data_IF_372330058204
#
_entry.id   IF_372330058204
#
_cell.length_a   1.000
_cell.length_b   1.000
_cell.length_c   1.000
_cell.angle_alpha   90.00
_cell.angle_beta   90.00
_cell.angle_gamma   90.00
#
_symmetry.space_group_name_H-M   'P 1'
#
loop_
_entity.id
_entity.type
_entity.pdbx_description
1 polymer ?
#
# COMPACT_ATOMS: atom_id res chain seq x y z
N UNK A 1 -24.96 54.74 -28.76
CA UNK A 1 -24.81 54.79 -27.91
C UNK A 1 -25.59 54.08 -26.41
N UNK A 2 -24.92 53.41 -25.76
CA UNK A 2 -25.24 52.48 -24.92
C UNK A 2 -26.10 53.06 -23.90
N UNK A 3 -27.39 52.46 -23.63
CA UNK A 3 -27.69 51.85 -22.19
C UNK A 3 -27.48 50.86 -21.62
N UNK A 4 -27.16 51.61 -20.12
CA UNK A 4 -26.35 50.35 -19.24
C UNK A 4 -27.84 49.76 -18.86
N UNK A 5 -27.17 47.95 -18.82
CA UNK A 5 -27.69 47.20 -18.13
C UNK A 5 -27.05 47.04 -16.52
N UNK A 6 -28.00 47.30 -15.23
CA UNK A 6 -27.65 47.51 -14.21
C UNK A 6 -27.78 46.19 -13.40
N UNK A 7 -26.98 45.32 -13.43
CA UNK A 7 -26.44 43.87 -13.59
C UNK A 7 -26.06 43.97 -11.72
N UNK A 8 -27.64 44.36 -11.06
CA UNK A 8 -26.87 43.65 -9.24
C UNK A 8 -26.45 42.87 -9.10
N UNK A 9 -25.16 43.26 -8.69
CA UNK A 9 -24.23 42.00 -8.29
C UNK A 9 -24.85 41.73 -6.65
N UNK A 10 -25.36 40.88 -6.13
CA UNK A 10 -25.69 40.34 -5.14
C UNK A 10 -24.46 39.84 -4.38
N UNK A 11 -23.74 40.74 -3.89
CA UNK A 11 -22.35 39.98 -2.94
C UNK A 11 -23.04 39.38 -1.86
N UNK A 12 -23.53 38.18 -1.71
CA UNK A 12 -24.06 37.41 -0.41
C UNK A 12 -23.28 37.59 0.85
N UNK A 13 -22.76 39.04 1.41
CA UNK A 13 -22.59 38.90 2.77
C UNK A 13 -22.66 37.64 3.51
N UNK A 14 -22.08 36.52 3.48
CA UNK A 14 -22.23 35.51 4.47
C UNK A 14 -22.31 36.12 5.54
N UNK A 15 -23.11 35.88 6.76
CA UNK A 15 -23.63 36.79 7.80
C UNK A 15 -22.40 36.04 8.69
N UNK A 16 -22.19 36.96 9.84
CA UNK A 16 -21.20 36.37 11.04
C UNK A 16 -21.05 35.11 12.30
N UNK A 17 -22.50 34.96 12.13
CA UNK A 17 -22.56 33.44 12.26
C UNK A 17 -22.99 32.52 11.05
N UNK A 18 -23.06 32.23 9.70
CA UNK A 18 -22.39 31.87 8.77
C UNK A 18 -20.96 31.36 8.73
N UNK A 19 -20.47 32.11 8.78
CA UNK A 19 -18.89 32.31 8.93
C UNK A 19 -18.33 31.49 10.45
N UNK A 20 -19.33 31.60 11.59
CA UNK A 20 -18.36 31.12 12.41
C UNK A 20 -19.10 29.84 12.53
N UNK A 21 -20.00 29.13 11.80
CA UNK A 21 -20.30 28.09 12.08
C UNK A 21 -19.58 27.05 10.77
N UNK A 22 -18.84 28.03 9.55
CA UNK A 22 -17.98 27.39 8.64
C UNK A 22 -17.05 26.79 9.23
N UNK A 23 -16.55 28.18 10.52
CA UNK A 23 -14.98 28.07 11.11
C UNK A 23 -15.24 26.39 12.35
N UNK A 24 -16.30 26.43 12.87
CA UNK A 24 -16.14 24.75 14.05
C UNK A 24 -16.50 23.80 12.91
N UNK A 25 -17.18 23.78 11.66
CA UNK A 25 -17.11 22.52 10.77
C UNK A 25 -15.54 22.19 10.22
N UNK A 26 -14.97 23.27 9.93
CA UNK A 26 -13.39 23.47 9.01
C UNK A 26 -12.83 22.68 10.05
N UNK A 27 -12.97 23.01 11.84
CA UNK A 27 -12.21 22.60 12.84
C UNK A 27 -12.43 20.88 13.25
N UNK A 28 -13.56 20.48 12.52
CA UNK A 28 -14.57 19.37 13.70
C UNK A 28 -13.93 18.26 12.30
N UNK A 29 -13.74 18.95 10.98
CA UNK A 29 -13.31 17.87 9.76
C UNK A 29 -11.69 17.52 10.02
N UNK A 30 -10.86 18.57 10.40
CA UNK A 30 -9.62 18.50 10.88
C UNK A 30 -9.41 17.56 11.97
N UNK A 31 -9.95 17.61 12.51
CA UNK A 31 -9.89 16.70 13.75
C UNK A 31 -10.02 15.05 13.69
N UNK A 32 -11.15 15.06 12.61
CA UNK A 32 -11.42 13.88 12.15
C UNK A 32 -10.49 13.58 11.36
N UNK A 33 -9.70 13.98 10.30
CA UNK A 33 -8.81 13.57 9.20
C UNK A 33 -7.65 13.10 10.15
N UNK A 34 -6.84 14.14 11.42
CA UNK A 34 -6.09 13.96 11.99
C UNK A 34 -5.71 12.40 12.67
N UNK A 35 -7.41 12.21 13.16
CA UNK A 35 -7.72 10.72 13.81
C UNK A 35 -7.40 9.73 13.06
N UNK A 36 -8.04 9.53 11.87
CA UNK A 36 -7.88 9.19 10.67
C UNK A 36 -6.52 8.85 10.34
N UNK A 37 -5.87 9.98 9.57
CA UNK A 37 -4.19 9.73 10.05
C UNK A 37 -3.82 9.28 10.87
N UNK A 38 -3.44 9.60 12.27
CA UNK A 38 -3.02 8.62 13.39
C UNK A 38 -3.58 7.48 13.11
N UNK A 39 -4.12 6.84 13.09
CA UNK A 39 -4.91 5.24 12.97
C UNK A 39 -3.91 4.89 11.63
N UNK A 40 -3.60 5.42 10.85
CA UNK A 40 -3.65 4.99 9.59
C UNK A 40 -2.01 3.77 9.33
N UNK A 41 -1.42 4.08 10.23
CA UNK A 41 -0.13 3.44 9.89
C UNK A 41 -0.67 1.67 10.71
N UNK A 42 -1.14 1.92 11.77
CA UNK A 42 -1.75 0.87 12.48
C UNK A 42 -2.27 -0.11 11.73
N UNK A 43 -3.43 0.55 11.04
CA UNK A 43 -4.43 0.03 10.14
C UNK A 43 -3.03 -0.62 8.86
N UNK A 44 -2.61 -0.08 8.30
CA UNK A 44 -1.51 -0.65 7.23
C UNK A 44 -0.82 -2.51 7.89
N UNK A 45 -0.02 -1.59 8.83
CA UNK A 45 0.93 -2.22 9.72
C UNK A 45 -0.22 -3.75 9.59
N UNK A 46 -1.59 -3.94 10.47
CA UNK A 46 -2.31 -4.90 10.63
C UNK A 46 -2.33 -6.04 9.73
N UNK A 47 -2.86 -5.50 8.35
CA UNK A 47 -3.76 -5.96 7.08
C UNK A 47 -2.67 -6.81 6.52
N UNK A 48 -1.03 -5.85 6.70
CA UNK A 48 -0.23 -6.86 6.43
C UNK A 48 0.48 -8.02 7.33
N UNK A 49 0.57 -7.77 8.40
CA UNK A 49 0.62 -8.69 9.35
C UNK A 49 -0.50 -10.07 9.41
N UNK A 50 -1.66 -9.47 9.07
CA UNK A 50 -2.63 -10.79 8.58
C UNK A 50 -2.24 -11.38 7.76
N UNK A 51 -1.96 -10.41 6.68
CA UNK A 51 -1.65 -11.30 4.93
C UNK A 51 -0.06 -12.07 5.15
N UNK A 52 0.92 -11.97 5.82
CA UNK A 52 1.92 -12.57 5.95
C UNK A 52 1.87 -13.84 6.97
N UNK A 53 0.72 -13.63 7.87
CA UNK A 53 0.93 -14.83 8.51
C UNK A 53 -0.29 -15.86 7.98
N UNK A 54 -1.18 -15.34 7.15
CA UNK A 54 -1.83 -16.21 6.30
C UNK A 54 -1.12 -16.67 4.63
N UNK A 55 -0.54 -15.78 4.42
CA UNK A 55 1.00 -17.18 3.52
C UNK A 55 1.69 -17.62 4.09
N UNK A 56 2.44 -17.28 5.11
CA UNK A 56 3.17 -18.34 6.09
C UNK A 56 2.72 -19.94 6.00
N UNK A 57 1.57 -19.69 6.55
CA UNK A 57 0.72 -21.01 6.53
C UNK A 57 0.33 -21.36 5.56
N UNK A 58 -0.33 -20.83 4.58
CA UNK A 58 -0.76 -21.62 3.52
C UNK A 58 0.19 -21.87 2.70
N UNK A 59 1.62 -21.52 2.71
CA UNK A 59 2.81 -22.44 2.15
C UNK A 59 3.17 -23.90 2.70
N UNK A 60 2.87 -23.44 4.44
CA UNK A 60 3.61 -24.81 5.14
C UNK A 60 2.35 -26.07 4.50
N UNK A 61 1.09 -25.42 4.99
CA UNK A 61 0.23 -26.30 4.57
C UNK A 61 0.59 -26.88 2.78
N UNK A 62 0.76 -26.33 1.72
CA UNK A 62 1.00 -26.67 0.79
C UNK A 62 2.43 -27.83 0.19
N UNK A 63 2.95 -27.33 1.42
CA UNK A 63 4.64 -28.11 1.13
C UNK A 63 4.01 -29.35 2.00
N UNK A 64 2.82 -29.41 3.11
CA UNK A 64 3.08 -30.50 3.80
C UNK A 64 1.99 -31.60 2.41
N UNK A 65 1.23 -30.96 1.51
CA UNK A 65 0.35 -31.77 0.77
C UNK A 65 1.44 -32.31 -0.34
N UNK A 66 2.20 -31.41 -1.05
CA UNK A 66 3.33 -31.92 -2.07
C UNK A 66 3.97 -33.15 -1.70
N UNK A 67 4.29 -33.14 -0.47
CA UNK A 67 5.22 -34.03 0.16
C UNK A 67 4.30 -35.15 0.47
N UNK A 68 3.15 -35.27 1.33
CA UNK A 68 2.25 -36.12 1.09
C UNK A 68 1.42 -36.76 -0.28
N UNK A 69 1.85 -36.03 -1.12
CA UNK A 69 1.11 -36.84 -2.89
C UNK A 69 2.30 -38.05 -3.55
N UNK A 70 3.37 -38.13 -3.14
CA UNK A 70 4.25 -39.36 -3.51
C UNK A 70 4.12 -40.48 -2.47
N UNK A 71 3.87 -41.66 -3.47
CA UNK A 71 4.09 -42.49 -2.13
C UNK A 71 5.52 -43.73 -2.28
N UNK A 72 6.63 -43.73 -3.63
CA UNK A 72 7.86 -43.89 -4.04
C UNK A 72 9.11 -43.46 -3.35
N UNK A 73 10.01 -43.48 -2.59
CA UNK A 73 11.42 -43.51 -1.47
C UNK A 73 11.82 -42.42 -2.73
N UNK A 74 12.09 -42.66 -3.71
CA UNK A 74 12.90 -41.75 -5.00
C UNK A 74 12.06 -40.55 -4.74
N UNK A 75 11.28 -40.87 -5.73
CA UNK A 75 10.24 -39.40 -5.46
C UNK A 75 10.05 -38.50 -4.18
N UNK A 76 9.42 -39.02 -3.56
CA UNK A 76 9.67 -38.35 -1.74
C UNK A 76 10.70 -37.83 -1.88
N UNK A 77 12.00 -38.49 -1.84
CA UNK A 77 13.58 -37.67 -1.74
C UNK A 77 13.46 -36.51 -2.73
N UNK A 78 13.22 -37.02 -3.53
CA UNK A 78 13.64 -35.73 -4.85
C UNK A 78 12.64 -34.57 -4.58
N UNK A 79 11.27 -34.55 -4.36
CA UNK A 79 10.81 -33.78 -4.13
C UNK A 79 11.24 -32.92 -2.88
N UNK A 80 10.92 -33.71 -1.96
CA UNK A 80 11.58 -32.93 -0.64
C UNK A 80 12.93 -31.89 -0.59
N UNK A 81 14.08 -32.54 -1.81
CA UNK A 81 15.10 -31.96 -2.16
C UNK A 81 15.10 -30.75 -2.74
N UNK A 82 13.95 -30.50 -3.91
CA UNK A 82 13.21 -29.46 -4.39
C UNK A 82 12.39 -28.62 -3.26
N UNK A 83 12.01 -28.69 -2.92
CA UNK A 83 11.34 -27.95 -1.48
C UNK A 83 12.30 -27.32 -0.36
N UNK A 84 13.61 -28.20 -0.32
CA UNK A 84 14.13 -27.36 0.32
C UNK A 84 15.22 -25.97 -0.07
N UNK A 85 15.58 -26.57 -1.43
CA UNK A 85 15.95 -25.13 -1.83
C UNK A 85 15.18 -24.14 -2.13
N UNK A 86 14.23 -24.46 -2.32
CA UNK A 86 12.74 -23.58 -2.50
C UNK A 86 12.20 -22.21 -1.26
N UNK A 87 12.87 -23.59 -0.45
CA UNK A 87 12.25 -22.67 1.11
C UNK A 87 13.45 -21.31 1.32
N UNK A 88 14.50 -21.81 0.61
CA UNK A 88 15.85 -20.97 1.44
C UNK A 88 15.21 -19.09 0.41
N UNK A 89 14.94 -19.52 -0.66
CA UNK A 89 14.36 -18.00 -1.02
C UNK A 89 12.63 -17.66 -0.55
N UNK A 90 11.88 -18.51 -0.36
CA UNK A 90 11.12 -18.34 0.00
C UNK A 90 11.33 -17.37 1.65
N UNK A 91 12.00 -17.59 2.10
CA UNK A 91 12.62 -17.10 3.55
C UNK A 91 13.22 -15.87 2.95
N UNK A 92 14.09 -15.54 1.81
CA UNK A 92 14.20 -14.33 1.23
C UNK A 92 12.75 -13.29 1.25
N UNK A 93 12.17 -14.14 0.52
CA UNK A 93 10.94 -12.98 0.37
C UNK A 93 10.22 -12.64 1.77
N UNK A 94 10.23 -13.52 2.48
CA UNK A 94 9.42 -13.36 4.17
C UNK A 94 10.18 -12.25 4.73
N UNK A 95 11.46 -12.35 4.98
CA UNK A 95 12.28 -11.14 5.29
C UNK A 95 11.97 -9.54 4.43
N UNK A 96 12.12 -9.75 2.75
CA UNK A 96 11.11 -8.82 2.53
C UNK A 96 9.98 -8.19 2.99
N UNK A 97 8.90 -8.86 2.91
CA UNK A 97 7.79 -8.80 3.53
C UNK A 97 7.73 -8.05 4.67
N UNK A 98 8.83 -8.37 5.25
CA UNK A 98 8.89 -7.51 6.63
C UNK A 98 9.31 -6.74 6.59
N UNK A 99 10.47 -6.63 6.01
CA UNK A 99 11.32 -5.24 5.53
C UNK A 99 10.03 -3.82 4.83
N UNK A 100 9.50 -4.69 3.87
CA UNK A 100 8.39 -3.41 3.41
C UNK A 100 7.14 -3.27 4.23
N UNK A 101 6.45 -3.91 5.27
CA UNK A 101 5.64 -3.28 6.53
C UNK A 101 6.19 -2.37 6.77
N UNK A 102 7.35 -3.05 7.28
CA UNK A 102 8.54 -1.44 8.40
C UNK A 102 8.60 -0.29 7.23
N UNK A 103 9.01 -0.08 6.28
CA UNK A 103 8.83 0.82 5.61
C UNK A 103 7.57 1.66 5.38
N UNK A 104 6.64 1.01 5.30
CA UNK A 104 5.53 1.39 4.54
C UNK A 104 4.79 1.95 5.84
N UNK A 105 5.22 1.44 7.34
CA UNK A 105 4.26 2.19 8.12
C UNK A 105 5.68 3.40 8.29
N UNK A 106 6.17 3.65 8.36
CA UNK A 106 7.33 4.78 9.04
C UNK A 106 7.30 5.74 7.51
N UNK A 107 7.09 5.44 6.08
CA UNK A 107 6.53 6.35 5.48
C UNK A 107 5.16 7.07 5.14
N UNK A 108 4.19 6.22 5.89
CA UNK A 108 2.78 6.52 5.46
C UNK A 108 2.66 8.17 7.22
N UNK A 109 3.28 7.33 8.06
CA UNK A 109 3.40 8.07 9.28
C UNK A 109 4.20 9.74 9.20
N UNK A 110 5.46 9.27 8.22
CA UNK A 110 5.80 10.92 7.88
C UNK A 110 4.99 11.30 7.22
N UNK A 111 3.80 11.07 6.00
CA UNK A 111 3.10 11.88 4.87
C UNK A 111 2.20 12.62 6.19
N UNK A 112 1.62 11.51 6.59
CA UNK A 112 0.21 11.78 7.85
C UNK A 112 0.56 12.95 8.40
N UNK A 113 2.24 13.01 9.38
CA UNK A 113 3.02 14.33 9.79
C UNK A 113 2.62 15.48 9.29
N UNK A 114 3.05 15.34 7.85
CA UNK A 114 3.31 17.05 6.76
C UNK A 114 1.68 16.86 6.56
N UNK A 115 0.97 16.44 6.21
CA UNK A 115 -0.87 16.66 6.26
C UNK A 115 -0.86 17.69 7.81
N UNK A 116 -0.46 16.87 9.11
CA UNK A 116 -0.98 17.47 10.24
C UNK A 116 -0.80 18.65 10.59
N UNK A 117 0.85 18.97 10.49
CA UNK A 117 1.37 20.14 10.48
C UNK A 117 1.00 21.39 9.67
N UNK A 118 0.54 20.81 8.46
CA UNK A 118 0.03 22.09 7.53
C UNK A 118 -1.20 22.24 7.91
N UNK A 119 -2.30 21.36 8.03
CA UNK A 119 -3.92 21.97 8.97
C UNK A 119 -3.53 22.15 10.37
N UNK A 120 -2.87 22.31 10.76
CA UNK A 120 -2.34 23.07 12.20
C UNK A 120 -1.89 24.24 11.93
N UNK A 121 -1.21 24.53 11.29
CA UNK A 121 -0.46 25.63 11.14
C UNK A 121 -1.18 27.01 10.30
N UNK A 122 -2.75 26.24 8.94
CA UNK A 122 -3.50 27.23 8.74
C UNK A 122 -4.61 27.05 9.67
N UNK A 123 -4.79 27.10 10.20
CA UNK A 123 -5.54 26.65 11.34
C UNK A 123 -5.51 27.96 12.28
N UNK A 124 -3.95 28.62 12.53
CA UNK A 124 -3.76 29.37 13.48
C UNK A 124 -4.41 30.80 13.12
N UNK A 125 -4.83 31.70 13.59
CA UNK A 125 -5.22 33.08 12.84
C UNK A 125 -4.87 33.92 12.66
N UNK A 126 -2.89 33.69 12.74
CA UNK A 126 -2.30 34.62 12.07
C UNK A 126 -1.83 34.34 11.08
N UNK A 127 -2.22 32.70 10.55
CA UNK A 127 -1.91 32.72 9.17
C UNK A 127 -2.41 33.15 8.18
N UNK A 128 -2.67 34.21 8.05
CA UNK A 128 -3.65 34.97 6.80
C UNK A 128 -2.77 35.08 5.46
N UNK A 129 -1.59 35.07 5.24
CA UNK A 129 -0.70 34.76 3.83
C UNK A 129 -0.93 33.67 3.02
N UNK A 130 -1.76 34.17 2.04
CA UNK A 130 -1.71 33.27 0.45
C UNK A 130 -1.47 32.13 0.41
N UNK A 131 -2.85 31.58 0.40
CA UNK A 131 -2.30 29.81 -0.58
C UNK A 131 -1.39 29.33 -1.11
N UNK A 132 -0.70 28.86 0.01
CA UNK A 132 0.53 28.20 -0.83
C UNK A 132 0.04 26.49 -1.51
N UNK A 133 -0.54 26.80 -2.79
CA UNK A 133 -0.84 25.87 -3.53
C UNK A 133 -0.06 25.02 -4.07
N UNK A 134 1.74 25.21 -3.74
CA UNK A 134 3.24 24.77 -3.84
C UNK A 134 2.73 23.94 -3.08
N UNK A 135 3.16 23.72 -1.36
CA UNK A 135 2.28 23.15 -0.46
C UNK A 135 1.80 21.81 -0.28
N UNK A 136 0.71 22.22 -1.02
CA UNK A 136 -0.40 20.99 -1.26
C UNK A 136 -0.20 20.10 -2.57
N UNK A 137 0.64 20.77 -3.13
CA UNK A 137 1.47 20.07 -4.73
C UNK A 137 2.31 19.30 -3.90
N UNK A 138 3.33 19.98 -2.91
CA UNK A 138 4.26 18.80 -2.48
C UNK A 138 3.89 18.01 -1.69
N UNK A 139 2.52 17.81 -1.09
CA UNK A 139 1.89 16.88 -0.02
C UNK A 139 1.63 15.54 -1.31
N UNK A 140 0.63 15.85 -2.07
CA UNK A 140 0.21 15.30 -3.92
C UNK A 140 1.57 14.52 -4.30
N UNK A 141 2.59 15.25 -4.36
CA UNK A 141 4.02 14.50 -5.15
C UNK A 141 4.50 13.42 -3.96
N UNK A 142 4.51 13.65 -3.08
CA UNK A 142 4.96 12.76 -1.73
C UNK A 142 3.88 11.61 -1.69
N UNK A 143 3.08 12.04 -1.81
CA UNK A 143 1.92 10.44 -1.98
C UNK A 143 2.17 10.20 -3.20
N UNK A 144 2.30 10.39 -4.02
CA UNK A 144 2.19 9.70 -5.53
C UNK A 144 3.45 9.13 -5.42
N UNK A 145 4.64 9.79 -4.89
CA UNK A 145 6.25 9.14 -4.63
C UNK A 145 6.28 7.84 -3.93
N UNK A 146 5.36 7.94 -2.41
CA UNK A 146 5.08 6.69 -2.02
C UNK A 146 4.56 5.35 -3.04
N UNK A 147 3.26 5.67 -3.09
CA UNK A 147 2.61 4.67 -3.98
C UNK A 147 4.13 4.12 -5.23
N UNK A 148 4.34 4.97 -5.65
CA UNK A 148 4.74 4.41 -7.17
C UNK A 148 6.17 3.72 -6.40
N UNK A 149 6.73 4.14 -5.16
CA UNK A 149 7.93 3.54 -4.49
C UNK A 149 7.56 1.88 -3.94
N UNK A 150 6.05 1.67 -3.74
CA UNK A 150 5.40 0.38 -3.35
C UNK A 150 5.56 -0.57 -4.17
N UNK A 151 4.96 0.05 -5.01
CA UNK A 151 4.22 -0.85 -6.27
C UNK A 151 5.92 -1.08 -7.01
N UNK A 152 6.84 -0.68 -6.97
CA UNK A 152 8.26 -0.78 -7.66
C UNK A 152 9.00 -1.84 -6.58
N UNK A 153 8.99 -1.25 -5.54
CA UNK A 153 9.86 -2.12 -4.68
C UNK A 153 9.18 -3.71 -4.07
N UNK A 154 8.14 -3.55 -3.87
CA UNK A 154 7.36 -4.88 -3.44
C UNK A 154 7.11 -6.05 -4.81
N UNK A 155 6.27 -5.17 -5.64
CA UNK A 155 5.59 -6.02 -6.68
C UNK A 155 6.72 -6.13 -7.79
N UNK A 156 7.78 -5.34 -8.39
CA UNK A 156 8.72 -6.19 -8.87
C UNK A 156 9.55 -6.17 -8.15
N UNK A 157 10.38 -5.92 -7.33
CA UNK A 157 11.39 -6.12 -6.53
C UNK A 157 10.95 -7.77 -5.69
N UNK A 158 10.14 -7.75 -5.09
CA UNK A 158 10.16 -8.86 -4.26
C UNK A 158 9.39 -9.68 -4.38
N UNK A 159 7.84 -9.75 -5.65
CA UNK A 159 7.22 -10.45 -5.79
C UNK A 159 7.83 -11.36 -7.65
N UNK A 160 8.09 -10.47 -8.45
CA UNK A 160 7.91 -11.21 -9.50
C UNK A 160 10.18 -11.49 -9.86
N UNK A 161 10.54 -10.91 -9.49
CA UNK A 161 11.92 -11.68 -9.12
C UNK A 161 12.70 -12.88 -8.21
N UNK A 162 12.32 -12.43 -6.57
CA UNK A 162 12.46 -13.43 -5.94
C UNK A 162 11.67 -15.18 -6.29
N UNK A 163 10.31 -14.54 -6.58
CA UNK A 163 9.32 -15.98 -6.50
C UNK A 163 9.72 -16.25 -7.81
N UNK A 164 9.59 -16.12 -9.01
CA UNK A 164 10.37 -17.03 -9.99
C UNK A 164 11.20 -17.39 -10.06
N UNK A 165 12.60 -16.37 -9.99
CA UNK A 165 14.11 -17.14 -10.20
C UNK A 165 14.16 -18.09 -9.34
N UNK A 166 13.73 -18.04 -8.13
CA UNK A 166 14.35 -18.98 -6.17
C UNK A 166 13.45 -20.49 -6.97
N UNK A 167 11.78 -20.87 -7.76
CA UNK A 167 11.29 -21.27 -8.04
C UNK A 167 12.10 -22.17 -8.78
N UNK A 168 12.01 -21.51 -10.25
CA UNK A 168 12.97 -21.63 -11.41
C UNK A 168 13.57 -22.96 -10.98
N UNK A 169 14.87 -21.97 -10.21
CA UNK A 169 16.48 -22.80 -10.06
C UNK A 169 15.97 -23.69 -8.96
N UNK A 170 15.31 -24.12 -8.18
CA UNK A 170 15.17 -25.12 -7.10
C UNK A 170 14.38 -26.42 -7.96
N UNK A 171 13.41 -26.23 -8.66
CA UNK A 171 13.01 -27.29 -9.32
C UNK A 171 14.03 -27.39 -10.62
N UNK A 172 14.13 -26.80 -11.25
CA UNK A 172 14.91 -27.32 -12.38
C UNK A 172 16.50 -27.94 -11.94
N UNK A 173 16.90 -27.57 -10.97
CA UNK A 173 18.55 -28.13 -10.25
C UNK A 173 17.92 -29.62 -10.15
N UNK A 174 16.98 -29.91 -9.12
CA UNK A 174 16.86 -31.49 -8.99
C UNK A 174 16.64 -31.79 -10.26
N UNK A 175 15.25 -31.52 -11.04
CA UNK A 175 14.87 -32.30 -12.48
C UNK A 175 16.32 -32.71 -13.20
N UNK A 176 17.22 -32.27 -13.39
CA UNK A 176 18.20 -31.95 -13.66
C UNK A 176 19.44 -33.27 -13.37
N UNK A 177 19.28 -33.11 -11.75
CA UNK A 177 19.88 -34.65 -11.39
C UNK A 177 19.67 -36.00 -11.68
N UNK A 178 17.91 -36.07 -11.72
CA UNK A 178 17.05 -36.66 -11.97
C UNK A 178 17.03 -37.48 -13.30
N UNK A 179 17.27 -36.53 -13.93
CA UNK A 179 16.40 -36.79 -15.49
C UNK A 179 16.93 -38.02 -16.04
N UNK A 180 17.23 -38.68 -15.45
CA UNK A 180 17.42 -40.41 -16.03
C UNK A 180 16.29 -41.51 -15.56
N UNK A 181 15.68 -41.03 -14.61
CA UNK A 181 14.28 -41.22 -13.88
C UNK A 181 13.09 -40.54 -14.31
N UNK A 182 12.37 -41.37 -15.21
CA UNK A 182 11.47 -40.66 -15.68
C UNK A 182 10.14 -40.10 -14.51
N UNK A 183 10.19 -41.52 -13.84
CA UNK A 183 9.50 -41.28 -12.89
C UNK A 183 9.13 -40.06 -11.89
N UNK A 184 10.65 -40.47 -11.56
CA UNK A 184 11.46 -38.93 -10.44
C UNK A 184 10.90 -37.70 -11.37
N UNK A 185 11.67 -37.67 -12.31
CA UNK A 185 11.34 -36.37 -12.86
C UNK A 185 10.27 -35.82 -13.33
N UNK A 186 8.68 -37.07 -13.69
CA UNK A 186 7.65 -36.30 -13.79
C UNK A 186 7.25 -35.73 -12.48
N UNK A 187 7.29 -36.11 -10.91
CA UNK A 187 7.28 -35.81 -9.78
C UNK A 187 7.44 -34.55 -9.24
N UNK A 188 8.70 -34.28 -9.82
CA UNK A 188 9.22 -33.01 -9.58
C UNK A 188 8.78 -31.92 -10.79
N UNK A 189 8.88 -32.66 -11.58
CA UNK A 189 7.43 -31.20 -12.03
C UNK A 189 6.21 -31.06 -11.72
N UNK A 190 5.60 -32.22 -11.51
CA UNK A 190 4.16 -32.12 -10.78
C UNK A 190 3.96 -31.37 -9.33
N UNK A 191 5.05 -31.41 -8.60
CA UNK A 191 5.28 -31.02 -7.63
C UNK A 191 5.66 -29.30 -7.41
N UNK A 192 6.83 -28.96 -8.90
CA UNK A 192 6.70 -27.47 -9.37
C UNK A 192 5.24 -26.67 -9.52
N UNK A 193 4.67 -27.66 -10.57
CA UNK A 193 3.43 -27.32 -11.10
C UNK A 193 2.51 -26.48 -10.02
N UNK A 194 2.38 -27.38 -8.81
CA UNK A 194 1.36 -27.21 -7.43
C UNK A 194 1.99 -25.97 -6.72
N UNK A 195 3.58 -25.85 -6.53
CA UNK A 195 4.13 -24.88 -5.70
C UNK A 195 4.18 -23.11 -6.50
N UNK A 196 4.18 -23.79 -7.99
CA UNK A 196 3.98 -22.63 -8.83
C UNK A 196 2.57 -22.10 -8.47
N UNK A 197 1.51 -22.65 -8.80
CA UNK A 197 0.28 -22.19 -8.60
C UNK A 197 -0.09 -21.75 -7.29
N UNK A 198 0.26 -22.03 -6.45
CA UNK A 198 0.10 -21.53 -4.88
C UNK A 198 0.83 -20.16 -4.94
N UNK A 199 1.82 -20.06 -4.91
CA UNK A 199 2.67 -18.79 -5.48
C UNK A 199 2.30 -17.86 -6.21
N UNK A 200 1.17 -18.39 -7.43
CA UNK A 200 0.65 -17.07 -8.24
C UNK A 200 -0.39 -16.68 -6.99
N UNK A 201 -1.11 -17.46 -6.83
CA UNK A 201 -2.60 -17.50 -5.53
C UNK A 201 -1.89 -16.11 -4.63
N UNK A 202 -0.96 -16.96 -3.81
CA UNK A 202 -0.49 -15.59 -2.96
C UNK A 202 -0.32 -13.95 -3.58
N UNK A 203 0.34 -14.42 -4.31
CA UNK A 203 0.77 -12.87 -5.24
C UNK A 203 -0.26 -12.39 -5.35
N UNK A 204 -1.71 -13.04 -5.92
CA UNK A 204 -2.84 -11.73 -6.39
C UNK A 204 -3.51 -11.51 -4.94
N UNK A 205 -3.51 -12.10 -3.56
CA UNK A 205 -3.85 -11.58 -2.43
C UNK A 205 -2.66 -10.56 -1.54
N UNK A 206 -1.19 -11.06 -1.98
CA UNK A 206 -0.70 -9.63 -1.70
C UNK A 206 -0.93 -8.57 -2.53
N UNK A 207 -1.19 -8.58 -4.11
CA UNK A 207 -1.92 -7.70 -4.90
C UNK A 207 -3.42 -6.55 -4.38
N UNK A 208 -4.01 -7.67 -4.04
CA UNK A 208 -5.23 -7.13 -3.02
C UNK A 208 -5.13 -6.14 -2.40
N UNK A 209 -4.27 -6.90 -0.94
CA UNK A 209 -3.60 -6.07 0.00
C UNK A 209 -3.32 -4.63 -0.52
N UNK A 210 -2.24 -4.58 -1.17
CA UNK A 210 -1.21 -3.13 -1.32
C UNK A 210 -2.58 -2.40 -2.29
N UNK A 211 -2.80 -3.13 -3.25
CA UNK A 211 -4.31 -2.08 -3.52
C UNK A 211 -5.13 -1.23 -2.65
N UNK A 212 -5.85 -2.34 -1.55
CA UNK A 212 -6.75 -1.88 -0.91
C UNK A 212 -5.99 -0.72 0.24
N UNK A 213 -5.09 -1.00 0.29
CA UNK A 213 -3.36 -0.05 1.32
C UNK A 213 -3.63 1.54 0.60
N UNK A 214 -3.37 0.87 -0.85
CA UNK A 214 -3.57 2.31 -1.80
C UNK A 214 -4.57 3.24 -1.53
N UNK A 215 -6.01 2.49 -1.92
CA UNK A 215 -7.34 3.15 -1.17
C UNK A 215 -7.47 3.94 -0.01
N UNK A 216 -6.63 3.25 0.94
CA UNK A 216 -6.52 3.95 2.26
C UNK A 216 -5.97 5.18 2.34
N UNK A 217 -4.61 5.25 1.90
CA UNK A 217 -3.73 6.38 1.60
C UNK A 217 -4.38 7.34 0.85
N UNK A 218 -5.18 6.79 -0.23
CA UNK A 218 -5.49 8.17 -0.96
C UNK A 218 -7.13 8.90 -0.63
N UNK A 219 -7.86 7.89 0.36
CA UNK A 219 -8.76 8.32 0.77
C UNK A 219 -8.39 9.42 1.56
N UNK A 220 -7.37 9.05 2.79
CA UNK A 220 -6.99 9.84 3.92
C UNK A 220 -6.12 11.59 3.10
N UNK A 221 -5.48 11.33 2.05
CA UNK A 221 -4.83 12.23 1.63
C UNK A 221 -5.99 13.14 0.47
N UNK A 222 -6.92 12.76 0.29
CA UNK A 222 -7.98 13.78 -0.36
C UNK A 222 -8.85 14.08 0.51
N UNK A 223 -9.50 13.20 1.89
CA UNK A 223 -9.71 14.15 3.13
C UNK A 223 -9.16 15.44 3.35
N UNK A 224 -7.92 14.79 3.88
CA UNK A 224 -6.68 16.13 4.13
C UNK A 224 -6.66 17.07 3.43
N UNK A 225 -6.87 16.64 2.05
CA UNK A 225 -6.59 18.36 0.77
C UNK A 225 -8.00 18.94 1.03
N UNK A 226 -8.85 18.10 0.98
CA UNK A 226 -10.00 19.09 0.64
C UNK A 226 -10.46 19.58 1.80
N UNK A 227 -9.75 19.16 3.18
CA UNK A 227 -9.82 19.94 4.35
C UNK A 227 -8.82 21.57 4.25
N UNK A 228 -7.49 21.00 3.73
CA UNK A 228 -6.48 22.40 3.34
C UNK A 228 -7.51 23.28 2.58
N UNK A 229 -8.35 23.10 1.61
CA UNK A 229 -8.62 23.78 0.48
C UNK A 229 -9.61 24.79 1.30
N UNK A 230 -10.73 23.97 1.80
CA UNK A 230 -11.64 24.97 2.82
C UNK A 230 -11.09 25.91 3.73
N UNK A 231 -9.76 25.31 4.33
CA UNK A 231 -9.09 26.57 5.14
C UNK A 231 -8.71 28.13 4.17
N UNK A 232 -8.21 27.30 3.27
CA UNK A 232 -7.60 28.22 2.22
C UNK A 232 -8.23 29.55 1.68
N UNK A 233 -9.76 28.50 0.88
CA UNK A 233 -11.04 29.44 0.23
C UNK A 233 -11.21 30.59 1.08
N UNK A 234 -11.55 30.88 2.49
CA UNK A 234 -12.18 32.03 3.17
C UNK A 234 -11.04 33.00 3.62
N UNK A 235 -9.76 32.36 3.83
CA UNK A 235 -8.59 33.06 3.66
C UNK A 235 -8.31 34.54 2.94
N UNK A 236 -8.50 33.47 1.33
CA UNK A 236 -8.17 34.52 -0.09
C UNK A 236 -9.54 35.62 -0.01
N UNK A 237 -10.86 35.61 0.91
CA UNK A 237 -11.72 36.19 0.47
C UNK A 237 -11.67 37.19 1.46
N UNK A 238 -10.92 36.99 2.59
CA UNK A 238 -10.94 38.10 3.80
C UNK A 238 -9.55 38.80 3.48
N UNK A 239 -9.01 38.61 2.76
CA UNK A 239 -7.67 39.31 2.02
C UNK A 239 -7.74 40.32 1.16
N UNK A 240 -8.90 40.31 0.60
CA UNK A 240 -9.30 40.99 -0.74
C UNK A 240 -9.96 42.08 -0.15
#
# INVERSE_FOLDING_TARGET
>A
MHAAILVLAVAAVASPAQCLSVDKDVSADALAVQRAGAALPAILKRNWTDNSNYLHKSYADTVKRVNTSYTGAAEKKAVADALDLLAKGVATRFSADENFKKSQGEEVAALVSKYTTLINERLKPSSKDKGDESAILALRAAKQSILVKWENEYYRDTILRVTRQVFRNAFHVVAGRVASNASVHKAVLEAAGQMLLHLVNNQKKCINVLTGQFGLVEKFATDAENVLYRIAVPAQAAAL
#
